data_IF_104674765299
#
_entry.id   IF_104674765299
#
_cell.length_a   1.000
_cell.length_b   1.000
_cell.length_c   1.000
_cell.angle_alpha   90.00
_cell.angle_beta   90.00
_cell.angle_gamma   90.00
#
_symmetry.space_group_name_H-M   'P 1'
#
loop_
_entity.id
_entity.type
_entity.pdbx_description
1 polymer ?
#
# COMPACT_ATOMS: atom_id res chain seq x y z
N UNK A 1 -18.34 4.54 11.93
CA UNK A 1 -17.14 3.47 11.81
C UNK A 1 -17.43 2.19 11.95
N UNK A 2 -16.25 1.11 10.67
CA UNK A 2 -16.88 -0.40 10.53
C UNK A 2 -18.06 -0.87 11.53
N UNK A 3 -17.50 -0.87 12.87
CA UNK A 3 -17.86 -1.09 14.07
C UNK A 3 -19.32 -1.16 14.40
N UNK A 4 -19.46 0.25 14.40
CA UNK A 4 -20.97 0.90 14.62
C UNK A 4 -22.02 0.45 13.58
N UNK A 5 -21.41 0.37 12.00
CA UNK A 5 -22.15 -0.05 10.99
C UNK A 5 -22.88 -1.64 10.72
N UNK A 6 -21.91 -2.36 11.83
CA UNK A 6 -22.18 -3.54 11.39
C UNK A 6 -22.61 -4.27 12.69
N UNK A 7 -22.90 -3.33 13.43
CA UNK A 7 -23.85 -3.48 14.95
C UNK A 7 -23.21 -4.74 15.94
N UNK A 8 -22.00 -5.29 15.97
CA UNK A 8 -21.62 -6.60 16.59
C UNK A 8 -21.71 -6.49 18.07
N UNK A 9 -21.85 -5.48 18.86
CA UNK A 9 -21.53 -4.69 20.02
C UNK A 9 -21.70 -3.47 20.45
N UNK A 10 -21.73 -2.86 21.85
CA UNK A 10 -20.99 -1.68 21.92
C UNK A 10 -19.52 -1.39 22.75
N UNK A 11 -19.02 -2.44 22.66
CA UNK A 11 -17.68 -2.24 22.86
C UNK A 11 -16.39 -3.29 22.54
N UNK A 12 -15.66 -2.53 21.36
CA UNK A 12 -14.80 -3.55 20.85
C UNK A 12 -13.64 -4.11 21.65
N UNK A 13 -13.37 -5.87 21.36
CA UNK A 13 -12.39 -5.92 22.04
C UNK A 13 -11.67 -6.45 20.71
N UNK A 14 -10.78 -6.46 20.25
CA UNK A 14 -9.10 -6.51 19.06
C UNK A 14 -8.92 -7.02 19.57
N UNK A 15 -8.58 -8.31 18.22
CA UNK A 15 -7.27 -9.14 18.03
C UNK A 15 -6.89 -8.46 16.60
N UNK A 16 -5.23 -8.11 17.33
CA UNK A 16 -4.03 -7.87 16.36
C UNK A 16 -3.84 -9.22 15.75
N UNK A 17 -4.53 -9.12 14.79
CA UNK A 17 -3.77 -11.15 14.28
C UNK A 17 -2.91 -11.07 12.97
N UNK A 18 -1.94 -12.17 13.95
CA UNK A 18 -0.73 -12.07 12.95
C UNK A 18 -0.90 -13.69 12.85
N UNK A 19 0.07 -14.34 11.63
CA UNK A 19 0.90 -15.27 11.89
C UNK A 19 2.11 -16.09 12.66
N UNK A 20 1.93 -16.11 13.59
CA UNK A 20 2.97 -16.52 14.68
C UNK A 20 3.87 -16.01 14.40
N UNK A 21 5.32 -16.31 14.52
CA UNK A 21 6.71 -15.40 14.30
C UNK A 21 7.20 -15.41 12.55
N UNK A 22 6.15 -16.20 11.91
CA UNK A 22 6.20 -15.54 10.73
C UNK A 22 6.64 -13.96 9.96
N UNK A 23 5.76 -13.24 10.91
CA UNK A 23 5.48 -11.93 10.52
C UNK A 23 6.58 -10.96 10.70
N UNK A 24 7.85 -11.35 11.46
CA UNK A 24 9.22 -10.18 11.41
C UNK A 24 8.55 -8.49 12.36
N UNK A 25 7.41 -8.64 12.67
CA UNK A 25 6.99 -7.22 13.37
C UNK A 25 6.59 -7.00 14.72
N UNK A 26 6.76 -8.32 15.53
CA UNK A 26 6.12 -8.35 16.63
C UNK A 26 5.94 -7.03 17.40
N UNK A 27 7.27 -6.38 17.06
CA UNK A 27 7.29 -4.82 18.05
C UNK A 27 6.58 -4.03 18.25
N UNK A 28 6.23 -3.79 16.49
CA UNK A 28 5.23 -2.31 16.12
C UNK A 28 3.62 -3.29 16.37
N UNK A 29 3.27 -4.33 16.44
CA UNK A 29 1.89 -4.97 16.83
C UNK A 29 1.67 -4.99 18.34
N UNK A 30 3.26 -5.11 19.05
CA UNK A 30 2.96 -4.55 20.35
C UNK A 30 2.74 -3.60 20.78
N UNK A 31 3.33 -2.16 20.00
CA UNK A 31 3.06 -0.66 20.67
C UNK A 31 1.42 -0.70 19.66
N UNK A 32 0.99 -1.15 18.70
CA UNK A 32 -0.82 -0.90 17.96
C UNK A 32 -1.68 -1.36 19.71
N UNK A 33 -0.76 -2.58 19.98
CA UNK A 33 -1.80 -3.35 21.35
C UNK A 33 -1.93 -2.30 22.42
N UNK A 34 -0.81 -1.90 22.76
CA UNK A 34 -0.70 -0.79 24.04
C UNK A 34 -1.20 0.10 23.84
N UNK A 35 -1.03 1.15 22.72
CA UNK A 35 -1.97 1.85 22.27
C UNK A 35 -3.75 1.90 22.67
N UNK A 36 -3.67 0.79 22.02
CA UNK A 36 -5.35 0.44 22.69
C UNK A 36 -5.98 0.75 23.55
N UNK A 37 -5.18 -0.47 24.45
CA UNK A 37 -5.13 -0.66 25.64
C UNK A 37 -5.13 0.70 26.92
N UNK A 38 -4.52 1.74 26.66
CA UNK A 38 -4.27 2.95 26.70
C UNK A 38 -5.50 3.72 26.96
N UNK A 39 -6.16 3.69 25.64
CA UNK A 39 -7.69 4.06 25.14
C UNK A 39 -8.12 3.76 25.88
N UNK A 40 -7.93 2.52 26.72
CA UNK A 40 -9.69 1.65 27.08
C UNK A 40 -10.15 0.73 26.05
N UNK A 41 -9.59 0.01 24.96
CA UNK A 41 -10.13 -0.60 24.11
C UNK A 41 -9.31 -1.74 24.52
N UNK A 42 -9.72 -2.94 24.91
CA UNK A 42 -9.07 -4.21 25.30
C UNK A 42 -8.72 -4.67 23.80
N UNK A 43 -7.19 -5.05 23.80
CA UNK A 43 -6.76 -5.66 22.56
C UNK A 43 -5.33 -6.61 23.00
N UNK A 44 -5.63 -7.42 21.93
CA UNK A 44 -4.64 -9.22 22.15
C UNK A 44 -4.01 -9.39 20.86
N UNK A 45 -3.16 -9.90 21.19
CA UNK A 45 -1.81 -10.56 19.45
C UNK A 45 -2.25 -11.48 19.89
N UNK A 46 -3.07 -12.36 18.72
CA UNK A 46 -3.90 -13.87 18.37
C UNK A 46 -2.94 -14.09 17.10
N UNK A 47 -2.61 -15.43 17.34
CA UNK A 47 -2.43 -16.02 15.91
C UNK A 47 -3.71 -16.17 15.29
N UNK A 48 -3.74 -16.31 13.96
CA UNK A 48 -5.62 -16.56 13.37
C UNK A 48 -5.54 -18.00 13.51
N UNK A 49 -4.60 -19.20 13.82
CA UNK A 49 -4.86 -20.61 13.78
C UNK A 49 -5.65 -20.86 15.32
N UNK A 50 -5.44 -19.52 16.65
CA UNK A 50 -5.74 -19.96 17.98
C UNK A 50 -7.29 -19.43 18.18
N UNK A 51 -7.99 -19.00 16.92
CA UNK A 51 -9.34 -18.69 17.14
C UNK A 51 -10.31 -20.13 17.00
N UNK A 52 -11.26 -20.16 17.40
CA UNK A 52 -12.29 -20.74 17.60
C UNK A 52 -13.95 -20.24 17.34
N UNK A 53 -14.71 -20.72 16.29
CA UNK A 53 -15.77 -20.04 15.73
C UNK A 53 -17.18 -20.32 16.47
N UNK A 54 -17.49 -20.45 17.16
CA UNK A 54 -18.85 -20.70 17.75
C UNK A 54 -20.09 -19.99 18.20
N UNK A 55 -21.41 -20.65 18.19
CA UNK A 55 -22.40 -19.55 18.07
C UNK A 55 -22.22 -18.30 17.82
N UNK A 56 -22.08 -17.98 16.41
CA UNK A 56 -21.98 -16.64 15.59
C UNK A 56 -20.56 -16.38 16.05
N UNK A 57 -19.97 -16.04 16.87
CA UNK A 57 -18.54 -15.30 17.50
C UNK A 57 -17.40 -16.31 17.55
N UNK A 58 -15.89 -15.21 17.31
CA UNK A 58 -14.72 -15.71 17.76
C UNK A 58 -14.40 -15.81 19.01
N UNK A 59 -13.58 -16.51 19.10
CA UNK A 59 -12.90 -17.16 20.48
C UNK A 59 -11.65 -17.37 20.67
N UNK A 60 -10.32 -16.96 21.20
CA UNK A 60 -9.51 -17.65 21.56
C UNK A 60 -9.32 -17.37 23.10
N UNK A 61 -8.93 -18.61 23.17
CA UNK A 61 -8.67 -19.07 24.75
C UNK A 61 -10.02 -18.47 25.99
N UNK A 62 -10.91 -18.89 25.31
CA UNK A 62 -12.13 -18.68 26.32
C UNK A 62 -13.10 -17.09 26.08
N UNK A 63 -11.82 -16.19 25.55
CA UNK A 63 -12.54 -14.89 25.15
C UNK A 63 -12.97 -14.49 23.93
N UNK A 64 -14.02 -14.38 23.73
CA UNK A 64 -14.62 -13.26 22.85
C UNK A 64 -13.61 -11.86 22.01
N UNK A 65 -13.81 -12.23 20.93
CA UNK A 65 -13.11 -11.25 20.02
C UNK A 65 -14.48 -10.55 19.05
N UNK A 66 -14.78 -9.51 18.80
CA UNK A 66 -15.66 -9.17 17.74
C UNK A 66 -15.13 -7.70 16.96
N UNK A 67 -14.07 -7.28 17.43
CA UNK A 67 -13.15 -6.02 16.30
C UNK A 67 -11.73 -7.55 16.40
N UNK A 68 -11.26 -7.13 15.18
CA UNK A 68 -10.27 -7.57 14.61
C UNK A 68 -9.24 -6.79 13.21
N UNK A 69 -8.33 -6.78 13.77
CA UNK A 69 -7.11 -5.87 12.80
C UNK A 69 -6.41 -7.22 12.14
N UNK A 70 -6.42 -7.68 11.04
CA UNK A 70 -5.58 -8.26 9.74
C UNK A 70 -4.23 -7.58 9.57
N UNK A 71 -3.43 -8.24 10.70
CA UNK A 71 -1.84 -7.91 10.40
C UNK A 71 -1.23 -8.25 9.20
N UNK A 72 -1.87 -9.87 8.91
CA UNK A 72 -1.51 -10.89 7.95
C UNK A 72 -1.55 -11.02 6.18
N UNK A 73 -0.44 -11.44 5.88
CA UNK A 73 -1.06 -11.40 4.55
C UNK A 73 -2.27 -12.12 3.99
N UNK A 74 -3.04 -12.21 2.66
CA UNK A 74 -4.11 -12.56 2.21
C UNK A 74 -3.56 -14.03 1.90
N UNK A 75 -2.49 -14.37 1.09
CA UNK A 75 -1.63 -15.91 0.84
C UNK A 75 -1.86 -17.00 1.69
N UNK A 76 -1.61 -16.56 3.26
CA UNK A 76 -1.75 -17.29 4.33
C UNK A 76 -2.74 -17.99 4.55
N UNK A 77 -4.28 -17.38 3.69
CA UNK A 77 -5.63 -18.24 3.77
C UNK A 77 -5.37 -18.85 2.79
N UNK A 78 -4.96 -18.79 1.67
CA UNK A 78 -4.81 -20.14 0.82
C UNK A 78 -3.87 -21.15 0.74
N UNK A 79 -2.72 -20.88 1.63
CA UNK A 79 -1.85 -21.73 2.04
C UNK A 79 -2.02 -22.68 3.26
N UNK A 80 -3.28 -22.16 4.57
CA UNK A 80 -3.65 -23.03 5.06
C UNK A 80 -4.72 -22.58 5.57
N UNK A 81 -5.85 -23.18 4.94
CA UNK A 81 -7.46 -23.36 4.89
C UNK A 81 -7.88 -24.38 5.98
N UNK A 82 -7.16 -25.32 5.95
CA UNK A 82 -7.39 -26.21 7.59
C UNK A 82 -7.18 -25.60 8.40
N UNK A 83 -6.28 -24.63 8.98
CA UNK A 83 -5.65 -24.59 10.30
C UNK A 83 -6.91 -23.41 9.83
N UNK A 84 -6.89 -22.33 9.34
CA UNK A 84 -7.60 -20.91 9.57
C UNK A 84 -9.19 -21.07 9.28
N UNK A 85 -10.09 -22.45 9.25
CA UNK A 85 -11.11 -23.06 9.13
C UNK A 85 -11.90 -21.84 10.24
N UNK A 86 -11.51 -21.86 11.64
CA UNK A 86 -12.60 -21.32 12.25
C UNK A 86 -12.40 -19.39 12.10
N UNK A 87 -11.42 -19.21 11.97
CA UNK A 87 -11.42 -17.63 11.83
C UNK A 87 -12.05 -17.43 10.26
N UNK A 88 -11.89 -18.08 9.41
CA UNK A 88 -12.20 -17.74 7.98
C UNK A 88 -13.73 -17.97 7.73
N UNK A 89 -14.35 -18.96 8.80
CA UNK A 89 -15.65 -19.15 9.45
C UNK A 89 -16.29 -17.71 10.11
N UNK A 90 -15.83 -17.37 10.64
CA UNK A 90 -15.86 -16.17 11.66
C UNK A 90 -15.65 -14.59 11.04
N UNK A 91 -15.17 -14.72 9.76
CA UNK A 91 -15.11 -13.68 9.42
C UNK A 91 -16.61 -13.62 7.62
N UNK A 92 -16.39 -14.91 7.79
CA UNK A 92 -17.85 -14.89 6.14
C UNK A 92 -18.96 -14.98 6.90
N UNK A 93 -18.93 -15.00 8.14
CA UNK A 93 -20.12 -14.84 9.48
C UNK A 93 -20.40 -13.14 9.82
N UNK A 94 -19.66 -12.81 9.84
CA UNK A 94 -19.35 -11.64 9.98
C UNK A 94 -19.77 -11.50 11.89
N UNK A 95 -18.64 -12.42 12.02
CA UNK A 95 -18.84 -12.67 13.54
C UNK A 95 -17.66 -11.35 14.45
N UNK A 96 -16.98 -10.57 13.48
CA UNK A 96 -16.15 -9.74 14.01
C UNK A 96 -16.36 -8.32 12.86
N UNK A 97 -16.31 -7.12 13.60
CA UNK A 97 -15.83 -6.27 12.21
C UNK A 97 -13.75 -5.96 11.98
N UNK A 98 -13.33 -7.01 10.66
CA UNK A 98 -12.80 -7.05 9.76
C UNK A 98 -11.97 -5.79 9.01
N UNK A 99 -10.80 -5.34 9.87
CA UNK A 99 -9.70 -4.45 9.12
C UNK A 99 -8.62 -5.02 9.13
N UNK A 100 -7.79 -4.87 7.81
CA UNK A 100 -8.28 -4.10 6.89
C UNK A 100 -8.98 -5.68 6.46
N UNK A 101 -10.12 -5.17 5.81
CA UNK A 101 -10.69 -6.72 5.44
C UNK A 101 -9.95 -7.67 3.78
N UNK A 102 -10.80 -8.48 3.02
CA UNK A 102 -9.78 -9.00 1.81
C UNK A 102 -9.62 -8.20 0.79
N UNK A 103 -11.18 -7.19 1.07
CA UNK A 103 -11.29 -6.50 -0.23
C UNK A 103 -10.26 -5.59 -0.38
N UNK A 104 -9.09 -4.59 0.46
CA UNK A 104 -8.17 -4.33 0.49
C UNK A 104 -7.05 -4.37 0.14
N UNK A 105 -6.72 -5.93 -0.63
CA UNK A 105 -5.70 -6.25 -1.10
C UNK A 105 -5.85 -6.21 -2.55
N UNK A 106 -6.76 -5.81 -3.44
CA UNK A 106 -6.85 -5.38 -4.44
C UNK A 106 -6.26 -4.09 -4.45
N UNK A 107 -6.23 -3.14 -3.37
CA UNK A 107 -5.78 -1.53 -3.47
C UNK A 107 -3.77 -1.71 -3.58
N UNK A 108 -3.53 -2.63 -2.47
CA UNK A 108 -2.16 -3.22 -2.68
C UNK A 108 -1.65 -4.11 -4.36
N UNK A 109 -2.26 -4.10 -5.00
CA UNK A 109 -1.91 -4.70 -6.35
C UNK A 109 -1.69 -4.17 -7.20
N UNK A 110 -0.48 -3.87 -7.48
CA UNK A 110 0.37 -2.92 -8.80
C UNK A 110 -0.48 -2.92 -9.79
N UNK A 111 -0.85 -3.98 -10.42
CA UNK A 111 -1.95 -3.67 -11.68
C UNK A 111 -3.30 -2.93 -11.69
N UNK A 112 -3.18 -2.64 -10.24
CA UNK A 112 -4.29 -1.38 -10.09
C UNK A 112 -4.16 -0.31 -10.77
N UNK A 113 -3.25 -0.17 -10.36
CA UNK A 113 -2.35 1.62 -11.23
C UNK A 113 -2.62 0.98 -12.86
N UNK A 114 -2.46 0.20 -13.46
CA UNK A 114 -2.83 0.20 -14.67
C UNK A 114 -4.02 0.30 -15.18
N UNK A 115 -5.26 -0.02 -14.64
CA UNK A 115 -6.58 0.41 -14.58
C UNK A 115 -6.80 1.51 -14.24
N UNK A 116 -6.00 2.63 -13.21
CA UNK A 116 -6.51 3.34 -13.00
C UNK A 116 -5.94 5.00 -13.80
N UNK A 117 -4.63 4.63 -14.76
CA UNK A 117 -3.80 5.00 -15.36
C UNK A 117 -4.08 4.77 -16.97
N UNK A 118 -5.31 3.91 -17.07
CA UNK A 118 -5.43 3.57 -18.66
C UNK A 118 -6.96 4.45 -19.12
N UNK A 119 -6.22 5.33 -20.29
CA UNK A 119 -7.60 6.50 -20.56
C UNK A 119 -8.81 5.82 -21.23
N UNK A 120 -9.07 4.61 -20.97
CA UNK A 120 -9.90 3.69 -21.52
C UNK A 120 -10.80 3.24 -20.42
N UNK A 121 -10.15 3.66 -19.26
CA UNK A 121 -11.05 3.26 -17.73
C UNK A 121 -11.91 4.80 -17.61
N UNK A 122 -11.52 5.65 -18.01
CA UNK A 122 -11.80 7.21 -17.44
C UNK A 122 -13.23 7.72 -17.28
N UNK A 123 -13.96 6.99 -17.90
CA UNK A 123 -15.72 7.05 -18.06
C UNK A 123 -16.07 6.20 -16.22
N UNK A 124 -15.17 5.80 -15.34
CA UNK A 124 -15.42 5.20 -13.79
C UNK A 124 -14.85 6.69 -13.18
N UNK A 125 -14.30 7.51 -14.05
CA UNK A 125 -13.80 8.23 -13.27
C UNK A 125 -14.28 10.36 -13.09
N UNK A 126 -14.68 11.12 -12.64
CA UNK A 126 -14.82 11.90 -12.86
C UNK A 126 -13.64 13.02 -13.07
N UNK A 127 -13.62 14.66 -13.49
CA UNK A 127 -12.59 14.94 -14.24
C UNK A 127 -11.72 15.80 -13.25
N UNK A 128 -12.18 16.07 -12.18
CA UNK A 128 -11.31 16.16 -10.93
C UNK A 128 -10.23 14.60 -10.62
N UNK A 129 -11.09 13.82 -10.53
CA UNK A 129 -10.17 12.39 -10.10
C UNK A 129 -9.46 12.50 -11.33
N UNK A 130 -9.79 12.38 -12.71
CA UNK A 130 -8.82 12.34 -13.89
C UNK A 130 -7.71 13.32 -13.56
N UNK A 131 -7.66 13.87 -13.34
CA UNK A 131 -6.70 15.24 -13.28
C UNK A 131 -5.67 14.62 -12.01
N UNK A 132 -6.06 14.10 -10.82
CA UNK A 132 -5.35 13.76 -9.86
C UNK A 132 -4.76 12.64 -10.32
N UNK A 133 -5.83 11.42 -11.05
CA UNK A 133 -4.79 10.59 -11.71
C UNK A 133 -3.67 10.83 -12.22
N UNK A 134 -3.90 11.60 -13.60
CA UNK A 134 -3.01 12.22 -14.42
C UNK A 134 -1.57 12.51 -13.88
N UNK A 135 -1.59 13.04 -12.63
CA UNK A 135 -1.09 14.15 -12.08
C UNK A 135 0.10 13.29 -11.19
N UNK A 136 -0.36 12.20 -10.35
CA UNK A 136 0.28 11.16 -9.29
C UNK A 136 0.42 10.10 -9.60
N UNK A 137 -0.57 9.22 -10.81
CA UNK A 137 -0.39 7.73 -11.17
C UNK A 137 0.52 7.88 -12.66
N UNK A 138 1.68 7.63 -12.28
CA UNK A 138 2.53 7.15 -13.59
C UNK A 138 1.90 5.84 -14.58
N UNK A 139 2.29 6.53 -15.52
CA UNK A 139 1.74 5.15 -16.42
C UNK A 139 2.16 3.63 -16.46
N UNK A 140 1.12 3.00 -16.51
CA UNK A 140 1.43 1.28 -15.90
C UNK A 140 0.29 0.77 -16.77
N UNK A 141 1.13 -0.49 -17.53
CA UNK A 141 0.44 -1.70 -18.45
C UNK A 141 0.81 -3.09 -17.71
N UNK A 142 -0.06 -3.79 -17.86
CA UNK A 142 0.16 -5.34 -17.34
C UNK A 142 0.60 -5.89 -18.73
N UNK A 143 1.79 -7.01 -18.67
CA UNK A 143 2.01 -7.30 -19.57
C UNK A 143 0.70 -7.82 -20.63
N UNK A 144 -0.59 -8.65 -20.34
CA UNK A 144 -1.34 -9.15 -21.20
C UNK A 144 -2.03 -8.09 -21.97
N UNK A 145 -1.91 -6.62 -21.67
CA UNK A 145 -2.29 -5.84 -22.23
C UNK A 145 -1.82 -5.81 -23.80
N UNK A 146 -1.37 -6.46 -24.25
CA UNK A 146 -0.90 -6.48 -25.80
C UNK A 146 -1.22 -4.92 -26.59
N UNK A 147 -1.75 -4.82 -27.03
CA UNK A 147 -2.06 -3.30 -27.84
C UNK A 147 -3.01 -2.43 -26.63
N UNK A 148 -2.42 -0.90 -26.70
CA UNK A 148 -2.91 -0.15 -25.37
C UNK A 148 -2.39 1.26 -26.01
N UNK A 149 -3.01 2.17 -25.09
CA UNK A 149 -2.87 3.52 -25.33
C UNK A 149 -1.33 3.81 -24.26
N UNK A 150 -0.30 4.66 -24.80
CA UNK A 150 0.99 4.96 -24.57
C UNK A 150 1.24 5.99 -24.06
N UNK A 151 1.42 6.34 -23.04
CA UNK A 151 1.69 7.52 -22.18
C UNK A 151 1.42 9.31 -23.16
N UNK A 152 2.19 8.98 -24.33
CA UNK A 152 1.36 9.99 -25.26
C UNK A 152 -0.04 10.71 -26.01
N UNK A 153 -0.62 9.10 -25.48
CA UNK A 153 -2.42 9.07 -26.40
C UNK A 153 -1.97 8.38 -27.39
N UNK A 154 -1.03 7.82 -27.44
CA UNK A 154 -1.19 7.15 -28.81
C UNK A 154 -1.43 5.49 -28.99
N UNK A 155 -2.00 4.74 -29.44
CA UNK A 155 -2.47 3.26 -29.61
C UNK A 155 -0.73 2.50 -30.14
N UNK A 156 -0.49 1.40 -29.73
CA UNK A 156 0.91 0.84 -29.60
C UNK A 156 0.18 -0.56 -28.85
N UNK A 157 1.44 -1.49 -29.85
CA UNK A 157 2.10 -2.58 -29.33
C UNK A 157 2.77 -2.49 -27.93
N UNK A 158 2.62 -2.87 -26.91
CA UNK A 158 3.03 -2.66 -25.51
C UNK A 158 4.39 -3.05 -25.21
N UNK A 159 4.82 -4.61 -26.38
CA UNK A 159 5.80 -5.19 -26.27
C UNK A 159 7.49 -4.28 -26.91
N UNK A 160 6.55 -3.52 -28.12
CA UNK A 160 7.38 -2.78 -28.87
C UNK A 160 8.29 -1.17 -28.28
N UNK A 161 6.59 -0.80 -27.48
CA UNK A 161 6.83 0.12 -26.71
C UNK A 161 7.74 0.18 -25.64
N UNK A 162 7.76 -1.14 -24.76
CA UNK A 162 8.21 -1.78 -23.97
C UNK A 162 10.34 -1.79 -24.36
N UNK A 163 10.39 -2.37 -25.74
CA UNK A 163 12.02 -1.74 -26.45
C UNK A 163 12.42 -0.95 -26.56
N UNK A 164 11.44 -0.06 -27.43
CA UNK A 164 12.27 1.49 -27.43
C UNK A 164 12.23 2.31 -26.38
N UNK A 165 11.19 2.16 -25.37
CA UNK A 165 11.37 3.05 -24.84
C UNK A 165 11.88 2.17 -22.80
N UNK A 166 12.98 1.27 -22.85
CA UNK A 166 13.43 0.52 -21.83
C UNK A 166 13.80 1.46 -20.87
N UNK A 167 14.80 2.40 -20.82
CA UNK A 167 15.30 3.51 -20.17
C UNK A 167 14.38 4.45 -18.85
N UNK A 168 13.10 4.57 -19.77
CA UNK A 168 11.94 5.45 -19.61
C UNK A 168 11.00 4.40 -18.28
N UNK A 169 11.34 3.20 -17.98
CA UNK A 169 10.17 1.64 -17.66
C UNK A 169 11.12 1.12 -16.57
N UNK A 170 10.19 0.72 -15.73
CA UNK A 170 10.39 -0.38 -14.81
C UNK A 170 9.40 -1.48 -15.14
N UNK A 171 10.12 -2.81 -14.96
CA UNK A 171 8.79 -3.86 -14.92
C UNK A 171 9.09 -4.68 -13.59
N UNK A 172 8.53 -4.77 -12.79
CA UNK A 172 7.81 -5.12 -11.59
C UNK A 172 6.85 -6.80 -11.43
N UNK A 173 6.66 -7.12 -11.32
CA UNK A 173 5.19 -8.52 -10.25
C UNK A 173 4.63 -7.83 -9.54
N UNK A 174 2.97 -8.22 -10.45
CA UNK A 174 2.01 -7.20 -9.85
C UNK A 174 2.01 -7.26 -8.31
N UNK A 175 2.20 -8.23 -7.97
CA UNK A 175 1.50 -9.15 -6.03
C UNK A 175 3.55 -8.83 -5.67
N UNK A 176 3.28 -9.05 -4.53
CA UNK A 176 4.39 -9.02 -3.64
C UNK A 176 5.41 -7.43 -2.88
N UNK A 177 6.19 -7.69 -2.37
CA UNK A 177 7.01 -6.83 -2.06
C UNK A 177 8.79 -6.64 -1.99
N UNK A 178 9.40 -5.86 -1.41
CA UNK A 178 10.92 -6.16 -1.33
C UNK A 178 11.74 -5.96 -2.69
N UNK A 179 11.35 -5.12 -3.26
CA UNK A 179 12.04 -5.19 -4.66
C UNK A 179 12.34 -6.53 -5.41
N UNK A 180 12.09 -7.47 -4.97
CA UNK A 180 12.49 -8.84 -5.98
C UNK A 180 11.79 -8.86 -7.25
N UNK A 181 12.46 -9.11 -8.12
CA UNK A 181 11.46 -9.11 -9.32
C UNK A 181 11.84 -7.73 -9.81
N UNK A 182 12.17 -6.75 -9.53
CA UNK A 182 11.76 -5.62 -9.92
C UNK A 182 13.25 -5.13 -11.02
N UNK A 183 12.84 -4.74 -12.12
CA UNK A 183 14.00 -4.02 -13.33
C UNK A 183 13.81 -2.88 -13.49
N UNK A 184 14.73 -2.03 -13.57
CA UNK A 184 14.79 -0.40 -13.68
C UNK A 184 15.50 -0.17 -15.30
N UNK A 185 14.99 0.04 -16.06
CA UNK A 185 15.19 -0.17 -17.63
C UNK A 185 16.69 0.48 -17.75
N UNK A 186 16.96 1.77 -17.79
CA UNK A 186 18.21 2.64 -17.55
C UNK A 186 19.18 2.00 -16.55
N UNK A 187 18.73 0.78 -16.16
CA UNK A 187 20.06 -0.10 -14.94
C UNK A 187 20.41 -1.13 -15.63
N UNK A 188 19.05 -1.42 -16.32
CA UNK A 188 19.47 -2.82 -16.95
C UNK A 188 20.23 -2.92 -18.37
N UNK A 189 20.92 -4.10 -18.46
CA UNK A 189 21.13 -4.53 -19.94
C UNK A 189 20.09 -4.64 -21.03
N UNK A 190 20.06 -4.34 -21.81
CA UNK A 190 19.14 -4.26 -23.42
C UNK A 190 18.84 -5.68 -23.41
N UNK A 191 20.11 -6.72 -23.58
CA UNK A 191 19.72 -8.16 -23.98
C UNK A 191 18.85 -8.56 -22.53
N UNK A 192 19.43 -8.79 -21.47
CA UNK A 192 18.75 -8.93 -20.43
C UNK A 192 17.30 -8.95 -20.22
N UNK A 193 16.77 -7.27 -20.46
CA UNK A 193 15.36 -6.60 -20.51
C UNK A 193 15.00 -7.18 -21.46
N UNK A 194 15.03 -7.26 -23.03
CA UNK A 194 14.44 -8.04 -23.77
C UNK A 194 14.20 -9.74 -23.74
N UNK A 195 14.94 -10.38 -23.33
CA UNK A 195 14.43 -11.78 -22.64
C UNK A 195 13.48 -11.64 -21.39
N UNK A 196 13.45 -10.41 -20.59
CA UNK A 196 12.51 -10.62 -19.89
C UNK A 196 11.03 -10.19 -20.63
N UNK A 197 11.09 -8.94 -21.41
CA UNK A 197 9.84 -8.78 -22.07
C UNK A 197 9.28 -10.18 -23.25
N UNK A 198 9.92 -10.44 -23.91
CA UNK A 198 10.29 -11.80 -24.12
C UNK A 198 9.21 -13.12 -23.28
N UNK A 199 9.91 -13.37 -22.62
CA UNK A 199 9.73 -14.50 -21.77
C UNK A 199 8.21 -14.62 -20.83
N UNK A 200 7.78 -13.20 -20.18
CA UNK A 200 6.65 -12.58 -19.98
C UNK A 200 5.18 -12.31 -20.81
N UNK A 201 5.49 -11.44 -21.63
CA UNK A 201 4.82 -11.27 -22.71
C UNK A 201 3.42 -11.93 -22.60
N UNK A 202 2.56 -11.39 -22.21
CA UNK A 202 0.67 -12.11 -21.83
C UNK A 202 0.88 -12.82 -20.42
N UNK A 203 1.40 -12.88 -19.77
CA UNK A 203 1.25 -12.52 -18.40
C UNK A 203 0.81 -12.07 -17.62
N UNK A 204 -0.42 -11.77 -17.04
CA UNK A 204 -1.06 -10.71 -16.24
C UNK A 204 -0.65 -10.66 -14.86
N UNK A 205 0.65 -11.55 -14.34
CA UNK A 205 1.38 -11.06 -13.39
C UNK A 205 2.73 -10.11 -13.13
N UNK A 206 2.35 -9.61 -14.68
CA UNK A 206 3.82 -8.82 -14.66
C UNK A 206 3.01 -7.20 -15.23
N UNK A 207 3.65 -6.23 -14.43
CA UNK A 207 3.14 -4.86 -15.18
C UNK A 207 4.50 -4.35 -15.38
N UNK A 208 4.23 -2.96 -16.54
CA UNK A 208 5.34 -2.00 -16.81
C UNK A 208 4.90 -0.95 -16.51
N UNK A 209 5.63 -0.24 -16.10
CA UNK A 209 5.58 1.60 -15.42
C UNK A 209 6.28 2.62 -15.66
N UNK A 210 6.06 3.43 -15.92
CA UNK A 210 6.57 4.77 -16.13
C UNK A 210 7.66 4.78 -14.97
N UNK A 211 8.80 4.98 -15.55
CA UNK A 211 10.48 5.05 -13.80
C UNK A 211 9.41 6.75 -13.62
N UNK A 212 9.27 6.22 -11.87
CA UNK A 212 9.37 7.83 -11.13
C UNK A 212 10.89 8.17 -10.88
N UNK A 213 11.35 9.01 -10.93
CA UNK A 213 11.99 10.02 -10.47
C UNK A 213 12.13 9.85 -8.94
N UNK A 214 13.50 9.23 -8.29
CA UNK A 214 13.12 9.48 -6.56
C UNK A 214 13.78 10.62 -6.26
N UNK A 215 13.39 11.05 -5.31
CA UNK A 215 13.80 12.91 -4.68
C UNK A 215 15.07 12.35 -3.85
N UNK A 216 16.20 12.92 -4.25
CA UNK A 216 17.05 12.83 -3.17
C UNK A 216 17.64 14.16 -2.26
N UNK A 217 17.61 14.07 -0.48
CA UNK A 217 17.26 14.84 0.57
C UNK A 217 19.19 14.64 0.50
N UNK A 218 19.68 15.87 0.70
CA UNK A 218 20.87 15.79 2.04
C UNK A 218 20.81 15.45 3.34
N UNK A 219 21.64 14.31 3.76
CA UNK A 219 21.22 13.93 5.67
C UNK A 219 22.67 13.85 6.28
N UNK A 220 22.69 14.19 7.62
CA UNK A 220 23.55 13.45 8.69
C UNK A 220 23.62 12.40 8.75
N UNK A 221 25.01 11.80 8.14
CA UNK A 221 25.55 10.37 8.53
C UNK A 221 26.54 10.38 9.00
N UNK A 222 26.57 9.36 10.45
CA UNK A 222 27.37 8.98 11.21
C UNK A 222 28.83 8.06 10.29
N UNK A 223 29.58 8.49 9.50
CA UNK A 223 30.73 7.66 9.13
C UNK A 223 31.85 7.99 9.77
N UNK A 224 32.92 6.74 10.39
CA UNK A 224 34.19 6.54 11.34
C UNK A 224 34.15 7.67 12.21
N UNK A 225 33.08 7.87 12.62
CA UNK A 225 32.67 9.00 14.09
C UNK A 225 32.92 10.18 13.94
N UNK A 226 32.43 10.41 11.99
CA UNK A 226 32.37 11.81 12.06
C UNK A 226 30.85 12.07 11.55
N UNK A 227 30.32 13.55 11.93
CA UNK A 227 29.20 13.38 11.33
C UNK A 227 29.64 13.85 9.35
N UNK A 228 29.03 13.44 8.48
CA UNK A 228 28.84 13.74 6.98
C UNK A 228 27.73 13.90 6.22
N UNK A 229 27.44 14.95 5.63
CA UNK A 229 26.17 15.20 4.86
C UNK A 229 26.32 14.58 3.36
N UNK A 230 25.92 13.17 3.33
CA UNK A 230 25.14 12.62 1.89
C UNK A 230 24.36 12.65 1.59
N UNK A 231 23.73 12.42 0.00
CA UNK A 231 23.00 12.72 -0.26
C UNK A 231 22.29 10.97 -0.64
N UNK A 232 20.61 11.00 0.14
CA UNK A 232 19.92 9.71 0.09
C UNK A 232 18.57 9.52 -0.65
N UNK A 233 18.44 8.83 -1.43
CA UNK A 233 17.04 8.62 -2.20
C UNK A 233 16.14 8.59 -0.99
N UNK A 234 14.58 9.48 -0.95
CA UNK A 234 13.81 9.65 -0.06
C UNK A 234 12.41 8.95 -0.67
N UNK A 235 11.73 8.23 0.05
CA UNK A 235 10.61 7.88 0.27
C UNK A 235 9.75 8.10 1.30
N UNK A 236 8.67 8.87 1.04
CA UNK A 236 7.41 8.96 1.98
C UNK A 236 6.56 8.64 1.58
N UNK A 237 5.72 7.41 2.32
CA UNK A 237 4.41 6.61 2.49
C UNK A 237 3.78 7.35 3.56
N UNK A 238 2.73 7.85 3.12
CA UNK A 238 1.37 8.38 4.31
C UNK A 238 0.84 7.13 4.72
N UNK A 239 0.00 7.48 5.64
CA UNK A 239 -1.11 6.61 6.15
C UNK A 239 -2.50 7.85 6.49
N UNK A 240 -3.18 7.23 5.76
CA UNK A 240 -5.02 7.88 5.35
C UNK A 240 -5.97 6.72 6.12
N UNK A 241 -6.56 7.46 7.53
CA UNK A 241 -7.87 6.64 7.59
C UNK A 241 -8.84 7.78 7.52
N UNK A 242 -9.77 6.89 7.73
CA UNK A 242 -11.45 7.46 6.57
C UNK A 242 -11.04 8.97 5.76
N UNK A 243 -10.16 8.79 5.02
CA UNK A 243 -9.29 10.38 4.05
C UNK A 243 -9.04 11.30 4.96
N UNK A 244 -8.56 11.02 5.93
CA UNK A 244 -7.81 12.40 6.22
C UNK A 244 -5.94 11.17 6.56
N UNK A 245 -5.47 12.21 6.39
CA UNK A 245 -4.03 12.04 7.13
C UNK A 245 -3.78 11.71 8.17
N UNK A 246 -3.02 11.42 8.62
CA UNK A 246 -2.98 10.68 9.96
C UNK A 246 -1.18 10.28 10.62
N UNK A 247 -0.45 10.89 9.47
CA UNK A 247 0.92 10.41 9.34
C UNK A 247 1.69 9.91 8.49
N UNK A 248 3.04 9.79 8.40
CA UNK A 248 3.91 9.13 7.38
C UNK A 248 5.10 8.24 7.94
N UNK A 249 5.55 7.32 7.13
CA UNK A 249 6.73 6.50 7.35
C UNK A 249 8.06 7.23 5.95
N UNK A 250 8.85 7.81 6.50
CA UNK A 250 9.75 8.02 5.93
C UNK A 250 11.35 6.72 5.84
N UNK A 251 11.32 6.58 4.52
CA UNK A 251 12.34 6.27 4.16
C UNK A 251 13.82 6.30 3.46
N UNK A 252 15.32 6.17 3.51
CA UNK A 252 16.30 6.51 2.85
C UNK A 252 17.26 5.53 2.56
N UNK A 253 17.55 5.73 1.43
CA UNK A 253 18.84 4.67 0.86
C UNK A 253 19.70 5.41 -0.24
N UNK A 254 20.94 4.65 -0.07
CA UNK A 254 22.11 4.85 -1.05
C UNK A 254 21.66 4.80 -2.24
N UNK A 255 20.65 3.78 -2.62
CA UNK A 255 20.72 3.23 -3.78
C UNK A 255 18.99 3.89 -4.50
N UNK A 256 19.03 3.87 -5.37
CA UNK A 256 17.38 4.02 -6.17
C UNK A 256 16.30 3.57 -5.46
N UNK A 257 16.56 1.67 -5.72
CA UNK A 257 15.90 1.08 -4.73
C UNK A 257 15.96 1.04 -3.60
N UNK A 258 14.54 2.11 -2.89
CA UNK A 258 14.16 2.00 -1.45
C UNK A 258 13.59 0.99 -0.85
N UNK A 259 14.20 0.18 -0.35
CA UNK A 259 14.17 -0.92 0.32
C UNK A 259 14.48 -0.92 1.46
N UNK A 260 14.34 -1.06 2.81
CA UNK A 260 14.41 -1.34 3.65
C UNK A 260 15.45 -2.99 3.53
N UNK A 261 14.68 -4.16 3.14
CA UNK A 261 15.36 -4.98 2.67
C UNK A 261 16.55 -5.11 1.89
N UNK A 262 16.72 -3.78 1.12
CA UNK A 262 18.04 -4.15 0.72
C UNK A 262 18.83 -2.57 0.96
N UNK A 263 19.29 -2.24 2.36
CA UNK A 263 19.97 -1.35 3.23
C UNK A 263 19.04 -0.40 3.12
N UNK A 264 18.23 0.07 3.54
CA UNK A 264 17.17 1.56 3.81
C UNK A 264 17.17 1.45 4.76
N UNK A 265 17.20 2.94 4.79
CA UNK A 265 16.91 3.28 6.79
C UNK A 265 15.38 3.88 6.86
N UNK A 266 14.72 3.71 8.38
CA UNK A 266 13.49 4.38 8.37
C UNK A 266 14.16 5.50 9.27
N UNK A 267 12.87 6.51 8.48
CA UNK A 267 13.27 7.86 9.53
C UNK A 267 11.94 8.27 9.88
N UNK A 268 12.23 9.07 11.05
CA UNK A 268 10.89 9.86 11.39
C UNK A 268 10.23 11.07 10.71
N UNK A 269 8.74 11.33 10.13
CA UNK A 269 8.86 12.59 9.54
C UNK A 269 7.56 13.26 9.86
N UNK A 270 8.01 14.59 10.22
CA UNK A 270 6.89 15.53 11.27
C UNK A 270 6.76 16.42 10.40
N UNK A 271 4.96 16.74 10.20
CA UNK A 271 4.72 17.77 10.00
C UNK A 271 4.98 18.68 10.41
N UNK A 272 5.51 20.24 9.82
CA UNK A 272 5.64 21.39 10.59
C UNK A 272 4.04 22.37 10.59
N UNK A 273 3.68 23.07 11.30
CA UNK A 273 2.30 23.80 10.83
C UNK A 273 3.27 24.94 10.89
N UNK A 274 2.40 25.46 9.30
CA UNK A 274 3.09 26.48 8.87
C UNK A 274 1.89 27.65 9.94
N UNK A 275 2.53 28.42 10.86
CA UNK A 275 1.54 29.35 11.02
C UNK A 275 1.78 30.68 9.78
N UNK A 276 0.20 30.13 9.23
CA UNK A 276 0.10 31.25 8.00
C UNK A 276 -0.07 32.66 8.83
N UNK A 277 0.81 33.46 8.43
CA UNK A 277 1.04 35.12 8.81
C UNK A 277 0.07 35.36 8.43
N UNK A 278 -0.93 36.06 9.48
CA UNK A 278 -2.52 36.25 9.62
C UNK A 278 -2.45 37.87 8.74
N UNK A 279 -1.90 37.46 7.21
CA UNK A 279 -2.08 38.94 6.82
C UNK A 279 -2.26 39.17 5.15
N UNK A 280 -3.30 37.84 4.56
CA UNK A 280 -3.65 38.09 3.73
C UNK A 280 -5.25 36.71 3.14
N UNK A 281 -5.73 37.02 4.02
CA UNK A 281 -7.31 36.96 4.01
C UNK A 281 -7.98 38.24 3.24
N UNK A 282 -8.05 37.83 1.55
CA UNK A 282 -8.81 38.81 1.02
C UNK A 282 -9.06 37.76 -0.12
N UNK A 283 -10.37 37.37 -0.82
CA UNK A 283 -10.62 36.97 -1.87
C UNK A 283 -10.91 35.20 -1.87
N UNK A 284 -11.94 34.38 -0.81
CA UNK A 284 -12.86 33.93 -2.27
C UNK A 284 -14.16 33.52 -1.23
N UNK A 285 -14.60 34.55 -1.71
CA UNK A 285 -15.89 34.31 -1.29
C UNK A 285 -17.22 32.93 -2.07
N UNK A 286 -16.90 32.01 -1.44
CA UNK A 286 -18.42 30.80 -1.96
C UNK A 286 -19.75 31.43 -2.10
N UNK A 287 -20.67 31.98 -2.86
CA UNK A 287 -21.59 32.39 -2.75
C UNK A 287 -22.57 31.01 -2.73
N UNK A 288 -23.02 30.48 -1.57
CA UNK A 288 -24.06 29.50 -1.35
C UNK A 288 -25.20 29.87 -2.49
N UNK A 289 -25.50 30.08 -3.24
CA UNK A 289 -27.02 29.95 -3.85
C UNK A 289 -27.89 28.54 -3.42
N UNK A 290 -28.80 28.87 -2.36
CA UNK A 290 -30.09 28.34 -2.41
C UNK A 290 -30.65 28.65 -2.96
N UNK A 291 -31.98 27.69 -3.95
CA UNK A 291 -33.09 28.44 -3.77
C UNK A 291 -33.69 26.61 -4.31
N UNK A 292 -34.88 26.16 -3.54
CA UNK A 292 -36.06 26.05 -3.50
C UNK A 292 -36.48 24.95 -4.50
#
# INVERSE_FOLDING_TARGET
SCFKEMNIGDNPRLALVDFGSAGGSRGDVEIIRDYFIEHGVEANVIDARDFEYRKGHLYSNGVKFNAIHRGMRAEFFLRYPKELKDFHAGVKNKAACLVNSFKSVIGSEKSMLSFISNPINYHYFNEEQIKVIKKHIPWTRKFDETITMSKEGEEVTLKAYMFDKKDELVIKPATGAGGYGVMVGKSTDQMKWNDVVEAYSGDPNWIVQQYADIPQVKLPVIRKNKIVFENKFLNISPYVFNGKYVGSLGRVSDKDVINVSSGGGIIPIFGIKHEEDSSSESDITVENKKEV
#
